data_IF_880566798453
#
_entry.id   IF_880566798453
#
_cell.length_a   1.000
_cell.length_b   1.000
_cell.length_c   1.000
_cell.angle_alpha   90.00
_cell.angle_beta   90.00
_cell.angle_gamma   90.00
#
_symmetry.space_group_name_H-M   'P 1'
#
loop_
_entity.id
_entity.type
_entity.pdbx_description
1 polymer ?
#
# COMPACT_ATOMS: atom_id res chain seq x y z
N UNK A 1 2.63 30.45 -7.20
CA UNK A 1 2.12 29.59 -6.72
C UNK A 1 3.58 29.13 -6.23
N UNK A 2 2.98 28.12 -5.40
CA UNK A 2 4.58 27.63 -4.20
C UNK A 2 4.47 26.26 -5.15
N UNK A 3 5.62 25.84 -5.62
CA UNK A 3 5.94 24.45 -6.12
C UNK A 3 5.86 23.37 -5.00
N UNK A 4 5.29 23.08 -4.95
CA UNK A 4 5.32 21.38 -4.08
C UNK A 4 6.20 20.47 -4.02
N UNK A 5 6.51 20.14 -2.88
CA UNK A 5 7.69 19.23 -2.90
C UNK A 5 7.35 17.69 -2.30
N UNK A 6 7.37 16.51 -3.15
CA UNK A 6 7.05 15.46 -2.53
C UNK A 6 8.15 14.37 -2.51
N UNK A 7 8.08 14.00 -1.33
CA UNK A 7 9.66 13.27 -1.45
C UNK A 7 9.12 11.51 -1.66
N UNK A 8 9.76 10.77 -2.10
CA UNK A 8 9.34 9.17 -2.33
C UNK A 8 10.94 8.40 -2.40
N UNK A 9 11.45 7.59 -2.06
CA UNK A 9 12.27 6.47 -1.64
C UNK A 9 12.91 6.68 -3.34
N UNK A 10 14.44 6.73 -3.14
CA UNK A 10 15.40 6.61 -4.34
C UNK A 10 15.17 5.48 -5.38
N UNK A 11 15.21 4.37 -4.85
CA UNK A 11 15.30 3.40 -5.30
C UNK A 11 14.97 2.28 -4.22
N UNK A 12 14.53 1.27 -5.47
CA UNK A 12 13.36 -0.17 -4.76
C UNK A 12 12.22 -0.10 -4.98
N UNK A 13 11.12 -1.28 -4.39
CA UNK A 13 10.08 -1.63 -4.67
C UNK A 13 9.18 -0.36 -4.38
N UNK A 14 9.20 0.69 -3.60
CA UNK A 14 8.51 1.57 -2.85
C UNK A 14 8.63 2.26 -3.85
N UNK A 15 9.87 2.88 -4.39
CA UNK A 15 10.28 3.50 -5.33
C UNK A 15 9.45 3.18 -6.61
N UNK A 16 9.06 2.35 -7.00
CA UNK A 16 8.73 1.59 -8.79
C UNK A 16 7.02 2.20 -8.46
N UNK A 17 7.03 1.53 -7.02
CA UNK A 17 5.25 2.12 -7.51
C UNK A 17 4.78 3.08 -6.76
N UNK A 18 5.56 4.39 -5.84
CA UNK A 18 5.27 5.63 -5.71
C UNK A 18 5.15 6.18 -7.22
N UNK A 19 6.59 6.19 -8.21
CA UNK A 19 6.29 6.17 -9.35
C UNK A 19 5.64 5.82 -10.15
N UNK A 20 4.84 4.82 -9.99
CA UNK A 20 3.72 4.54 -11.17
C UNK A 20 1.94 4.89 -10.56
N UNK A 21 2.42 5.39 -9.13
CA UNK A 21 0.85 5.78 -8.47
C UNK A 21 1.08 7.40 -9.41
N UNK A 22 2.53 7.91 -9.21
CA UNK A 22 2.14 9.51 -9.38
C UNK A 22 2.23 9.32 -10.53
N UNK A 23 2.88 8.51 -12.07
CA UNK A 23 2.26 8.43 -13.36
C UNK A 23 0.52 8.40 -13.63
N UNK A 24 0.09 7.82 -12.94
CA UNK A 24 -1.24 7.01 -12.90
C UNK A 24 -2.17 8.73 -12.67
N UNK A 25 -1.77 9.05 -11.93
CA UNK A 25 -2.15 10.51 -11.47
C UNK A 25 -2.64 11.45 -12.86
N UNK A 26 -1.38 11.09 -13.81
CA UNK A 26 -1.37 11.47 -14.69
C UNK A 26 0.05 13.18 -14.53
N UNK A 27 0.50 12.84 -13.49
CA UNK A 27 2.11 13.45 -13.91
C UNK A 27 3.09 13.28 -14.65
N UNK A 28 3.36 14.01 -15.36
CA UNK A 28 4.46 13.86 -16.54
C UNK A 28 5.98 14.44 -15.77
N UNK A 29 6.84 13.39 -15.74
CA UNK A 29 7.85 13.60 -15.30
C UNK A 29 9.21 12.79 -15.98
N UNK A 30 10.40 12.79 -16.06
CA UNK A 30 11.58 12.13 -17.01
C UNK A 30 12.55 12.03 -15.76
N UNK A 31 13.39 11.09 -15.97
CA UNK A 31 15.00 11.16 -15.45
C UNK A 31 15.03 11.14 -13.76
N UNK A 32 13.95 10.16 -13.63
CA UNK A 32 13.34 9.97 -12.26
C UNK A 32 14.30 8.88 -11.40
N UNK A 33 15.25 8.32 -12.31
CA UNK A 33 16.67 6.97 -11.60
C UNK A 33 18.02 7.92 -11.73
N UNK A 34 18.19 8.84 -12.59
CA UNK A 34 19.66 9.52 -12.69
C UNK A 34 19.59 10.39 -12.09
N UNK A 35 18.58 11.47 -11.46
CA UNK A 35 18.44 12.65 -10.50
C UNK A 35 18.16 12.59 -8.95
N UNK A 36 18.56 13.50 -8.36
CA UNK A 36 17.90 13.49 -6.73
C UNK A 36 16.58 14.25 -6.74
N UNK A 37 16.44 15.04 -8.40
CA UNK A 37 14.99 16.10 -8.13
C UNK A 37 14.74 15.71 -9.40
N UNK A 38 13.02 16.02 -9.40
CA UNK A 38 12.85 15.68 -10.77
C UNK A 38 11.36 16.68 -11.02
N UNK A 39 11.24 17.54 -11.66
CA UNK A 39 10.50 18.57 -11.94
C UNK A 39 8.84 18.12 -12.70
N UNK A 40 8.25 18.24 -12.81
CA UNK A 40 6.64 17.95 -13.00
C UNK A 40 6.12 18.74 -14.16
N UNK A 41 5.70 18.60 -15.26
CA UNK A 41 5.97 19.63 -16.31
C UNK A 41 4.26 19.99 -16.64
N UNK A 42 3.80 19.00 -15.96
CA UNK A 42 2.16 19.56 -16.00
C UNK A 42 1.14 19.64 -14.77
N UNK A 43 2.01 20.44 -13.91
CA UNK A 43 1.89 20.58 -12.23
C UNK A 43 2.71 21.10 -11.75
N UNK A 44 2.74 21.86 -10.59
CA UNK A 44 3.15 22.50 -9.88
C UNK A 44 3.83 21.69 -8.73
N UNK A 45 4.72 20.62 -9.00
CA UNK A 45 5.49 19.69 -8.04
C UNK A 45 6.68 19.96 -8.61
N UNK A 46 7.19 19.26 -7.50
CA UNK A 46 8.61 18.62 -7.97
C UNK A 46 9.12 17.20 -6.72
N UNK A 47 9.55 16.26 -7.59
CA UNK A 47 9.69 15.06 -6.89
C UNK A 47 11.50 15.04 -6.24
N UNK A 48 11.12 14.72 -4.82
CA UNK A 48 12.74 14.50 -4.24
C UNK A 48 13.01 13.25 -4.28
N UNK A 49 13.96 12.89 -4.94
CA UNK A 49 13.83 11.05 -4.61
C UNK A 49 15.37 11.09 -3.21
N UNK A 50 14.78 10.70 -2.49
CA UNK A 50 15.83 10.28 -0.34
C UNK A 50 16.08 8.71 -0.22
N UNK A 51 16.92 8.53 0.28
CA UNK A 51 16.47 7.09 1.24
C UNK A 51 15.37 7.30 2.20
N UNK A 52 14.69 6.00 2.06
CA UNK A 52 13.50 5.92 2.84
C UNK A 52 13.01 6.22 4.34
N UNK A 53 14.46 6.21 4.94
CA UNK A 53 14.83 6.69 6.38
C UNK A 53 14.68 7.79 7.01
N UNK A 54 15.50 8.59 5.18
CA UNK A 54 15.29 10.33 5.41
C UNK A 54 14.13 11.06 5.07
N UNK A 55 13.09 10.39 4.45
CA UNK A 55 11.82 10.61 4.10
C UNK A 55 10.89 11.59 5.31
N UNK A 56 10.57 11.18 6.67
CA UNK A 56 9.84 11.42 7.44
C UNK A 56 11.00 12.69 7.89
N UNK A 57 11.33 13.17 8.45
CA UNK A 57 12.49 14.21 8.69
C UNK A 57 12.48 14.89 7.81
N UNK A 58 12.50 14.81 6.38
CA UNK A 58 12.35 16.12 6.11
C UNK A 58 11.02 16.38 5.22
N UNK A 59 10.13 15.91 5.54
CA UNK A 59 7.93 16.29 5.75
C UNK A 59 8.23 17.17 7.06
N UNK A 60 8.86 16.31 8.23
CA UNK A 60 8.50 17.21 9.56
C UNK A 60 8.99 18.72 9.38
N UNK A 61 10.02 18.70 8.57
CA UNK A 61 10.86 20.29 8.68
C UNK A 61 10.86 20.89 7.82
N UNK A 62 9.71 20.13 6.79
CA UNK A 62 8.95 21.30 5.60
C UNK A 62 9.83 21.39 4.15
N UNK A 63 10.91 20.71 4.43
CA UNK A 63 11.81 20.27 3.47
C UNK A 63 10.78 20.15 1.91
N UNK A 64 10.27 18.56 2.30
CA UNK A 64 9.06 18.38 1.45
C UNK A 64 8.26 18.54 2.17
N UNK A 65 6.62 19.23 1.20
CA UNK A 65 5.76 19.31 1.83
C UNK A 65 4.47 17.88 2.32
N UNK A 66 4.99 17.09 0.92
CA UNK A 66 4.30 15.60 1.26
C UNK A 66 5.54 14.62 0.88
N UNK A 67 5.25 13.33 1.87
CA UNK A 67 6.11 12.41 1.18
C UNK A 67 5.24 11.00 0.83
N UNK A 68 6.11 9.78 0.31
CA UNK A 68 5.71 8.54 0.45
C UNK A 68 6.62 7.64 1.07
N UNK A 69 6.11 6.21 1.88
CA UNK A 69 7.04 6.30 2.76
C UNK A 69 6.53 4.81 3.51
N UNK A 70 6.73 3.79 4.10
CA UNK A 70 6.31 2.35 4.96
C UNK A 70 5.52 3.57 6.21
N UNK A 71 4.93 2.96 6.66
CA UNK A 71 3.86 2.94 7.81
C UNK A 71 4.93 2.74 8.86
N UNK A 72 5.98 1.74 8.89
CA UNK A 72 6.74 1.20 9.87
C UNK A 72 7.98 2.08 10.07
N UNK A 73 8.21 2.67 9.07
CA UNK A 73 9.46 4.30 9.09
C UNK A 73 8.79 5.68 9.88
N UNK A 74 7.56 5.51 9.87
CA UNK A 74 6.90 6.98 10.41
C UNK A 74 6.94 6.40 12.26
N UNK A 75 6.48 5.23 12.27
CA UNK A 75 6.08 4.62 13.82
C UNK A 75 7.76 5.02 14.55
N UNK A 76 8.52 4.08 13.99
CA UNK A 76 9.85 3.66 14.05
C UNK A 76 10.80 5.23 14.70
N UNK A 77 10.57 6.15 13.46
CA UNK A 77 11.64 7.76 13.48
C UNK A 77 10.26 8.45 14.54
N UNK A 78 9.28 8.13 15.12
CA UNK A 78 8.52 9.06 15.81
C UNK A 78 8.38 10.53 14.97
N UNK A 79 8.86 10.87 14.15
CA UNK A 79 7.97 11.99 13.05
C UNK A 79 6.62 12.40 13.61
N UNK A 80 6.89 13.64 14.09
CA UNK A 80 6.06 15.02 13.55
C UNK A 80 5.07 15.30 12.46
N UNK A 81 4.40 14.25 11.62
CA UNK A 81 4.14 14.32 10.41
C UNK A 81 2.11 13.82 10.16
N UNK A 82 1.74 14.71 9.41
CA UNK A 82 0.40 14.66 9.03
C UNK A 82 0.06 13.10 8.40
N UNK A 83 -0.68 12.20 8.90
CA UNK A 83 -1.30 11.35 8.12
C UNK A 83 -1.90 11.68 7.28
N UNK A 84 -1.72 11.80 5.91
CA UNK A 84 -2.85 12.12 4.68
C UNK A 84 -3.96 10.65 3.94
N UNK A 85 -2.96 9.75 3.76
CA UNK A 85 -3.64 8.67 2.90
C UNK A 85 -2.88 6.66 2.73
N UNK A 86 -3.73 5.86 3.07
CA UNK A 86 -2.72 5.05 3.06
C UNK A 86 -2.73 4.14 1.00
N UNK A 87 -1.74 3.81 0.87
CA UNK A 87 -1.90 3.47 -0.56
C UNK A 87 -1.99 2.59 -0.99
N UNK A 88 -1.94 1.26 -0.36
CA UNK A 88 -2.64 0.10 -0.61
C UNK A 88 -1.56 -0.68 -0.96
N UNK A 89 -0.09 -0.24 -1.25
CA UNK A 89 1.04 -1.20 -2.16
C UNK A 89 1.96 -1.14 -0.76
N UNK A 90 3.65 -2.12 -1.08
CA UNK A 90 4.42 -1.93 0.18
C UNK A 90 4.31 -2.94 1.18
N UNK A 91 2.61 -3.88 1.31
CA UNK A 91 2.35 -4.52 2.46
C UNK A 91 3.21 -5.47 2.74
N UNK A 92 3.79 -5.14 4.21
CA UNK A 92 4.49 -6.33 5.02
C UNK A 92 3.76 -6.14 6.09
N UNK A 93 4.59 -7.10 6.86
CA UNK A 93 4.39 -7.07 8.54
C UNK A 93 5.95 -7.28 8.95
N UNK A 94 6.00 -6.30 10.30
CA UNK A 94 7.55 -6.60 10.95
C UNK A 94 6.74 -7.68 11.95
N UNK A 95 7.61 -8.81 11.91
CA UNK A 95 7.44 -10.39 12.30
C UNK A 95 8.70 -10.20 13.36
N UNK A 96 8.33 -11.04 14.84
CA UNK A 96 9.95 -11.96 15.26
C UNK A 96 10.02 -12.93 14.90
N UNK A 97 11.15 -13.29 14.16
CA UNK A 97 11.68 -14.79 13.64
C UNK A 97 12.42 -15.50 14.78
N UNK A 98 12.63 -16.58 14.97
CA UNK A 98 13.28 -17.53 16.12
C UNK A 98 13.76 -18.71 14.67
N UNK A 99 15.21 -19.39 14.71
CA UNK A 99 15.82 -20.42 14.26
C UNK A 99 14.48 -21.35 14.29
N UNK A 100 14.59 -22.15 13.25
CA UNK A 100 13.98 -23.29 13.10
C UNK A 100 13.93 -24.10 14.04
N UNK A 101 14.94 -24.57 14.44
CA UNK A 101 15.28 -25.57 15.84
C UNK A 101 14.69 -24.82 16.98
N UNK A 102 14.63 -23.43 16.95
CA UNK A 102 14.59 -23.20 18.64
C UNK A 102 13.10 -23.55 18.62
N UNK A 103 12.79 -23.88 20.98
CA UNK A 103 12.09 -24.83 21.07
C UNK A 103 11.12 -23.45 21.53
N UNK A 104 11.04 -22.10 21.26
CA UNK A 104 10.43 -21.01 21.80
C UNK A 104 8.77 -20.95 21.15
N UNK A 105 7.87 -21.59 21.45
CA UNK A 105 6.30 -21.21 21.63
C UNK A 105 5.74 -20.15 21.64
N UNK A 106 5.81 -19.50 23.10
CA UNK A 106 5.54 -18.42 23.12
C UNK A 106 5.93 -17.06 23.88
N UNK A 107 5.52 -16.37 23.80
CA UNK A 107 5.92 -14.87 23.57
C UNK A 107 7.15 -14.90 24.84
N UNK A 108 6.44 -14.86 26.01
CA UNK A 108 7.12 -15.00 27.92
C UNK A 108 8.50 -15.73 27.39
N UNK A 109 8.66 -16.66 26.29
CA UNK A 109 10.43 -17.39 26.38
C UNK A 109 10.94 -16.65 25.82
N UNK A 110 10.99 -15.43 25.17
CA UNK A 110 11.94 -14.81 24.91
C UNK A 110 12.35 -13.58 26.04
N UNK A 111 11.82 -14.01 27.22
CA UNK A 111 12.66 -13.21 28.71
C UNK A 111 14.14 -13.41 28.77
N UNK A 112 14.97 -12.80 29.05
CA UNK A 112 16.23 -12.41 28.90
C UNK A 112 16.76 -12.45 27.53
N UNK A 113 16.60 -13.15 26.39
CA UNK A 113 16.68 -13.48 25.13
C UNK A 113 17.24 -12.35 24.27
N UNK A 114 18.31 -12.30 23.52
CA UNK A 114 18.57 -11.25 22.67
C UNK A 114 17.85 -10.90 21.47
N UNK A 115 17.15 -9.86 20.92
CA UNK A 115 16.48 -9.68 19.48
C UNK A 115 17.34 -8.80 18.60
N UNK A 116 17.65 -9.04 17.65
CA UNK A 116 18.17 -8.06 16.73
C UNK A 116 17.40 -7.81 16.21
N UNK A 117 17.30 -6.34 15.50
CA UNK A 117 16.28 -5.66 14.95
C UNK A 117 16.82 -4.21 14.12
N UNK A 118 16.14 -3.78 12.94
CA UNK A 118 16.75 -2.44 12.35
C UNK A 118 15.41 -1.22 13.09
N UNK A 119 14.10 -1.68 13.81
CA UNK A 119 13.29 -1.49 14.23
C UNK A 119 13.18 -1.46 15.99
N UNK A 120 13.80 -1.22 16.68
CA UNK A 120 14.24 -1.17 18.16
C UNK A 120 13.34 -0.13 18.72
N UNK A 121 12.38 0.54 18.41
CA UNK A 121 11.38 1.37 18.89
C UNK A 121 10.37 0.52 19.09
N UNK A 122 9.47 0.41 17.90
CA UNK A 122 8.62 -0.35 17.78
C UNK A 122 9.03 -1.70 18.27
N UNK A 123 9.53 -2.35 18.27
CA UNK A 123 10.27 -3.67 18.59
C UNK A 123 10.07 -3.52 20.61
N UNK A 124 10.70 -2.40 21.07
CA UNK A 124 10.59 -2.38 22.50
C UNK A 124 9.27 -1.82 23.08
N UNK A 125 8.85 -1.32 22.14
CA UNK A 125 7.06 -1.13 22.74
C UNK A 125 6.05 -2.34 22.41
N UNK A 126 6.30 -3.16 21.52
CA UNK A 126 5.69 -4.43 21.43
C UNK A 126 6.30 -5.59 22.73
N UNK A 127 7.59 -5.38 23.03
CA UNK A 127 7.73 -6.36 24.29
C UNK A 127 7.40 -5.88 25.64
N UNK A 128 7.36 -4.82 25.70
CA UNK A 128 6.12 -3.90 26.73
C UNK A 128 5.07 -3.99 26.89
N UNK A 129 4.25 -3.49 25.87
CA UNK A 129 2.84 -4.57 25.64
C UNK A 129 2.82 -5.39 26.29
N UNK A 130 3.57 -6.84 25.94
CA UNK A 130 3.34 -8.18 26.62
C UNK A 130 4.14 -8.58 27.53
N UNK A 131 4.71 -7.58 28.78
CA UNK A 131 5.46 -7.92 29.66
C UNK A 131 6.74 -8.53 29.63
N UNK A 132 7.57 -8.64 28.13
CA UNK A 132 8.78 -9.24 28.37
C UNK A 132 9.86 -8.76 28.46
N UNK A 133 10.50 -9.15 28.55
CA UNK A 133 12.14 -7.99 28.82
C UNK A 133 13.39 -8.68 28.38
N UNK A 134 13.30 -8.16 26.75
CA UNK A 134 14.45 -8.96 26.01
C UNK A 134 15.40 -7.99 25.70
N UNK A 135 16.71 -8.43 25.27
CA UNK A 135 17.84 -7.43 25.00
C UNK A 135 17.52 -7.23 23.72
N UNK A 136 17.31 -6.11 23.25
CA UNK A 136 17.30 -5.06 22.18
C UNK A 136 18.61 -4.97 21.88
N UNK A 137 19.06 -5.63 20.23
CA UNK A 137 20.04 -5.01 19.55
C UNK A 137 19.63 -4.26 18.45
N UNK A 138 19.82 -3.36 18.46
CA UNK A 138 19.95 -2.27 17.22
C UNK A 138 20.98 -3.04 15.88
N UNK A 139 21.02 -2.73 14.91
CA UNK A 139 21.49 -3.27 13.83
C UNK A 139 20.89 -2.92 12.04
N UNK A 140 21.84 -1.81 11.50
CA UNK A 140 21.56 -1.05 10.31
C UNK A 140 21.40 -2.27 9.22
N UNK A 141 21.12 -3.14 9.25
CA UNK A 141 20.67 -4.21 8.20
C UNK A 141 20.97 -5.70 8.47
N UNK A 142 21.10 -6.93 7.02
CA UNK A 142 21.49 -7.90 7.21
C UNK A 142 21.03 -8.67 9.21
N UNK A 143 19.83 -8.49 9.24
CA UNK A 143 19.23 -8.74 10.28
C UNK A 143 18.96 -10.41 10.44
N UNK A 144 19.01 -10.74 9.64
CA UNK A 144 18.57 -12.24 9.59
C UNK A 144 20.04 -13.06 9.41
N UNK A 145 21.02 -12.83 9.53
CA UNK A 145 22.20 -13.70 9.48
C UNK A 145 22.49 -13.49 11.38
N UNK A 146 21.95 -12.96 11.64
CA UNK A 146 21.96 -12.69 13.41
C UNK A 146 22.21 -13.61 14.60
N UNK A 147 20.86 -14.50 14.10
CA UNK A 147 21.20 -15.68 15.17
C UNK A 147 22.10 -17.04 14.47
N UNK A 148 22.30 -16.84 13.32
CA UNK A 148 23.97 -17.72 12.64
C UNK A 148 24.67 -17.55 13.09
N UNK A 149 24.91 -15.97 13.59
CA UNK A 149 26.51 -15.43 14.03
C UNK A 149 26.80 -15.56 15.27
N UNK A 150 25.39 -16.07 16.44
CA UNK A 150 25.53 -15.80 17.72
C UNK A 150 25.41 -14.37 18.31
N UNK A 151 24.82 -13.39 17.47
CA UNK A 151 24.34 -11.88 17.88
C UNK A 151 22.92 -11.98 18.48
N UNK A 152 22.17 -12.81 18.40
CA UNK A 152 20.68 -12.73 18.59
C UNK A 152 20.15 -13.98 19.14
N UNK A 153 19.08 -14.37 19.92
CA UNK A 153 18.58 -15.62 20.20
C UNK A 153 17.49 -15.18 19.06
N UNK A 154 16.82 -14.19 18.69
CA UNK A 154 15.63 -13.91 17.39
C UNK A 154 16.00 -12.44 17.22
N UNK A 155 15.50 -12.64 15.54
CA UNK A 155 15.44 -11.07 15.02
C UNK A 155 14.01 -10.15 15.05
N UNK A 156 13.92 -9.50 14.76
CA UNK A 156 13.06 -8.90 14.40
C UNK A 156 12.76 -7.73 13.13
N UNK A 157 11.79 -8.36 11.91
CA UNK A 157 12.27 -7.56 10.07
C UNK A 157 10.71 -7.76 10.01
N UNK A 158 11.19 -7.03 9.14
CA UNK A 158 9.93 -6.83 7.82
C UNK A 158 10.16 -8.69 7.38
N UNK A 159 8.71 -8.88 6.80
CA UNK A 159 7.87 -10.49 6.40
C UNK A 159 7.29 -9.89 5.16
N UNK A 160 7.91 -9.95 3.81
CA UNK A 160 6.53 -10.11 3.04
C UNK A 160 6.02 -11.14 2.60
N UNK A 161 7.14 -11.82 1.96
CA UNK A 161 7.14 -13.35 1.23
C UNK A 161 7.50 -14.65 2.09
N UNK A 162 8.37 -14.04 3.27
CA UNK A 162 9.03 -15.38 3.90
C UNK A 162 10.61 -15.69 3.58
N UNK A 163 10.71 -15.61 1.84
CA UNK A 163 11.86 -16.11 1.36
C UNK A 163 12.98 -15.93 2.33
N UNK A 164 13.46 -14.95 2.87
CA UNK A 164 14.35 -14.50 3.50
C UNK A 164 14.58 -15.06 4.59
N UNK A 165 13.62 -15.16 5.27
CA UNK A 165 13.90 -16.18 6.61
C UNK A 165 14.03 -17.39 6.44
N UNK A 166 13.41 -17.81 5.70
CA UNK A 166 13.53 -19.43 5.07
C UNK A 166 15.18 -19.47 4.88
N UNK A 167 15.51 -18.96 3.55
CA UNK A 167 16.81 -19.27 3.41
C UNK A 167 17.96 -19.39 4.65
N UNK A 168 17.52 -18.40 5.41
CA UNK A 168 18.42 -18.21 6.88
C UNK A 168 18.40 -18.98 7.92
N UNK A 169 17.26 -20.21 7.53
CA UNK A 169 17.30 -21.33 8.64
C UNK A 169 16.22 -20.45 10.03
N UNK A 170 15.12 -19.73 9.59
CA UNK A 170 14.69 -19.04 10.61
C UNK A 170 12.58 -19.06 10.13
N UNK A 171 12.19 -18.86 11.17
CA UNK A 171 10.64 -19.45 11.10
C UNK A 171 9.95 -17.78 11.92
N UNK A 172 8.79 -17.63 10.98
CA UNK A 172 8.11 -16.74 11.36
C UNK A 172 7.68 -17.05 13.08
N UNK A 173 7.54 -16.19 13.84
CA UNK A 173 7.09 -16.29 15.26
C UNK A 173 6.14 -15.77 15.92
N UNK A 174 5.95 -14.20 16.08
CA UNK A 174 4.90 -13.18 16.68
C UNK A 174 4.83 -12.52 14.93
N UNK A 175 3.91 -11.46 15.12
CA UNK A 175 3.53 -10.72 14.69
C UNK A 175 3.47 -8.99 15.40
N UNK A 176 4.61 -8.36 14.76
CA UNK A 176 4.51 -7.13 16.08
C UNK A 176 3.86 -5.97 15.45
N UNK A 177 4.01 -5.55 13.65
CA UNK A 177 3.18 -4.82 13.04
C UNK A 177 2.75 -4.82 11.93
N UNK A 178 1.98 -4.65 11.31
CA UNK A 178 1.41 -4.40 9.91
C UNK A 178 1.51 -3.27 9.27
N UNK A 179 2.30 -3.08 8.15
CA UNK A 179 2.39 -1.54 7.51
C UNK A 179 2.81 -1.24 5.80
N UNK A 180 2.11 -0.69 5.53
CA UNK A 180 1.84 -0.37 4.26
C UNK A 180 2.71 0.85 3.46
N UNK A 181 2.51 1.65 2.44
CA UNK A 181 2.89 2.45 1.59
C UNK A 181 1.94 3.65 2.73
N UNK A 182 2.45 4.68 2.80
CA UNK A 182 1.69 5.75 3.33
C UNK A 182 1.99 7.18 2.07
N UNK A 183 1.17 8.19 2.37
CA UNK A 183 1.26 9.10 2.10
C UNK A 183 1.04 10.08 3.35
N UNK A 184 2.31 11.10 3.61
CA UNK A 184 2.13 12.28 5.29
C UNK A 184 2.40 13.66 4.42
N UNK A 185 2.45 14.61 5.25
CA UNK A 185 2.55 15.52 4.94
C UNK A 185 2.66 16.22 6.07
N UNK A 186 3.53 17.27 5.80
CA UNK A 186 3.97 18.51 7.00
C UNK A 186 2.90 19.04 7.55
N UNK A 187 2.90 19.48 8.61
CA UNK A 187 1.69 20.47 9.51
C UNK A 187 1.21 21.17 8.63
N UNK A 188 -0.11 21.26 8.43
CA UNK A 188 -0.58 22.02 7.45
C UNK A 188 -0.97 21.84 5.95
N UNK A 189 0.31 21.07 5.96
CA UNK A 189 0.13 20.76 4.26
C UNK A 189 -0.97 20.09 3.54
N UNK A 190 -2.19 19.78 4.42
CA UNK A 190 -3.34 19.08 4.05
C UNK A 190 -4.55 20.64 3.06
N UNK A 191 -3.98 21.57 3.67
CA UNK A 191 -4.64 22.28 3.83
C UNK A 191 -4.43 23.47 2.12
N UNK A 192 -2.98 23.05 1.81
CA UNK A 192 -2.32 23.55 0.27
C UNK A 192 -3.29 23.24 -0.68
N UNK A 193 -4.19 23.84 -1.59
CA UNK A 193 -4.68 23.38 -2.53
C UNK A 193 -4.23 22.62 -3.40
N UNK A 194 -3.27 22.36 -3.74
CA UNK A 194 -2.06 21.84 -4.86
C UNK A 194 -1.99 20.34 -4.29
N UNK A 195 -2.13 20.24 -2.53
CA UNK A 195 -1.67 18.70 -1.90
C UNK A 195 -3.45 18.32 -2.06
N UNK A 196 -4.52 19.12 -1.88
CA UNK A 196 -5.74 18.53 -2.04
C UNK A 196 -6.13 18.17 -3.71
N UNK A 197 -5.09 18.36 -4.68
CA UNK A 197 -5.96 18.17 -6.20
C UNK A 197 -5.17 16.64 -6.47
N UNK A 198 -3.74 16.54 -5.57
CA UNK A 198 -2.73 15.35 -5.70
C UNK A 198 -3.73 14.38 -5.21
N UNK A 199 -3.95 15.26 -3.82
CA UNK A 199 -4.56 13.44 -3.02
C UNK A 199 -6.28 13.07 -3.74
N UNK A 200 -6.77 14.07 -4.29
CA UNK A 200 -7.99 13.62 -5.14
C UNK A 200 -7.45 12.98 -5.91
N UNK A 201 -6.50 13.39 -6.77
CA UNK A 201 -5.92 12.52 -8.40
C UNK A 201 -5.23 10.85 -7.15
N UNK A 202 -4.55 11.23 -6.45
CA UNK A 202 -4.25 9.39 -5.99
C UNK A 202 -5.46 8.77 -5.62
N UNK A 203 -6.59 9.34 -5.04
CA UNK A 203 -7.92 9.16 -4.43
C UNK A 203 -8.28 8.32 -5.69
N UNK A 204 -8.32 9.04 -6.85
CA UNK A 204 -9.29 8.24 -8.13
C UNK A 204 -8.36 7.05 -8.38
N UNK A 205 -7.31 7.17 -8.78
CA UNK A 205 -6.13 6.02 -9.23
C UNK A 205 -6.41 5.11 -8.20
N UNK A 206 -6.60 4.74 -7.05
CA UNK A 206 -6.70 4.09 -5.70
C UNK A 206 -7.99 3.49 -6.04
N UNK A 207 -9.21 4.05 -6.67
CA UNK A 207 -10.47 3.50 -6.45
C UNK A 207 -10.81 2.36 -7.96
N UNK A 208 -10.17 3.35 -8.81
CA UNK A 208 -10.33 2.79 -10.20
C UNK A 208 -9.23 1.03 -10.78
N UNK A 209 -8.14 1.15 -9.19
CA UNK A 209 -7.55 -0.10 -9.34
C UNK A 209 -7.98 -1.65 -8.79
N UNK A 210 -8.98 -0.95 -7.77
CA UNK A 210 -9.83 -1.95 -7.20
C UNK A 210 -11.25 -2.22 -7.99
N UNK A 211 -11.78 -1.51 -8.79
CA UNK A 211 -12.74 -1.52 -10.08
C UNK A 211 -12.73 -2.35 -11.23
N UNK A 212 -13.40 -2.87 -11.86
CA UNK A 212 -13.59 -3.08 -13.39
C UNK A 212 -14.97 -2.44 -13.35
N UNK A 213 -14.64 -1.71 -14.97
CA UNK A 213 -15.76 -2.12 -15.49
C UNK A 213 -16.40 -3.13 -16.58
N UNK A 214 -17.53 -3.51 -16.28
CA UNK A 214 -18.41 -4.63 -17.13
C UNK A 214 -19.52 -4.38 -17.81
N UNK A 215 -19.12 -5.35 -18.92
CA UNK A 215 -20.52 -5.05 -19.78
C UNK A 215 -21.05 -6.25 -20.36
N UNK A 216 -22.30 -6.29 -20.05
CA UNK A 216 -22.81 -7.94 -20.69
C UNK A 216 -24.14 -7.55 -21.39
N UNK A 217 -24.78 -8.79 -21.71
CA UNK A 217 -26.15 -8.57 -22.25
C UNK A 217 -26.89 -9.20 -21.98
N UNK A 218 -28.42 -8.79 -21.61
CA UNK A 218 -29.13 -9.36 -21.14
C UNK A 218 -30.18 -9.08 -22.08
N UNK A 219 -31.51 -10.25 -21.60
CA UNK A 219 -32.74 -10.24 -22.48
C UNK A 219 -33.68 -9.23 -21.63
N UNK A 220 -34.82 -8.30 -21.76
CA UNK A 220 -35.34 -7.18 -21.40
C UNK A 220 -36.48 -8.09 -19.91
N UNK A 221 -36.59 -9.09 -20.43
CA UNK A 221 -37.20 -10.24 -19.41
C UNK A 221 -36.45 -10.53 -18.19
N UNK A 222 -35.02 -10.38 -18.32
CA UNK A 222 -34.13 -11.09 -17.11
C UNK A 222 -33.82 -9.81 -16.43
N UNK A 223 -33.72 -8.40 -17.02
CA UNK A 223 -32.85 -7.08 -16.62
C UNK A 223 -33.18 -6.72 -15.47
N UNK A 224 -33.98 -6.76 -14.55
CA UNK A 224 -34.81 -6.68 -13.32
C UNK A 224 -33.13 -7.51 -12.30
N UNK A 225 -33.65 -8.70 -12.46
CA UNK A 225 -32.58 -9.31 -11.68
C UNK A 225 -30.84 -9.60 -12.35
N UNK A 226 -30.64 -8.84 -13.21
CA UNK A 226 -29.33 -7.99 -12.94
C UNK A 226 -29.10 -7.18 -12.50
N UNK A 227 -29.70 -5.89 -12.80
CA UNK A 227 -29.43 -4.80 -12.28
C UNK A 227 -29.72 -5.21 -10.69
N UNK A 228 -29.97 -5.98 -9.85
CA UNK A 228 -30.31 -5.91 -8.73
C UNK A 228 -29.07 -6.88 -8.03
N UNK A 229 -28.31 -7.37 -9.27
CA UNK A 229 -27.17 -7.92 -8.95
C UNK A 229 -25.82 -7.03 -9.08
N UNK A 230 -26.13 -6.11 -10.00
CA UNK A 230 -25.23 -5.30 -10.22
C UNK A 230 -25.65 -3.51 -10.04
N UNK A 231 -25.60 -3.31 -8.61
CA UNK A 231 -26.01 -1.82 -8.53
C UNK A 231 -25.31 -0.41 -9.55
N UNK A 232 -23.92 -0.83 -9.67
CA UNK A 232 -23.03 0.23 -9.82
C UNK A 232 -22.84 1.58 -9.05
N UNK A 233 -21.90 2.34 -9.14
CA UNK A 233 -21.63 3.15 -8.35
C UNK A 233 -22.80 4.08 -8.19
N UNK A 234 -23.88 4.33 -8.52
CA UNK A 234 -24.96 5.10 -8.69
C UNK A 234 -26.10 4.49 -9.49
N UNK A 235 -26.23 3.94 -10.32
CA UNK A 235 -27.20 2.70 -11.04
C UNK A 235 -26.16 2.44 -12.58
N UNK A 236 -26.94 1.10 -12.98
CA UNK A 236 -26.23 0.80 -14.26
C UNK A 236 -26.56 1.37 -15.41
N UNK A 237 -25.94 1.53 -16.50
CA UNK A 237 -26.08 1.99 -17.77
C UNK A 237 -26.92 0.67 -18.40
N UNK A 238 -28.01 0.84 -19.16
CA UNK A 238 -28.43 -0.03 -20.47
C UNK A 238 -28.78 0.72 -21.47
N UNK A 239 -28.38 -0.13 -22.22
CA UNK A 239 -28.33 0.39 -23.73
C UNK A 239 -28.91 -0.11 -24.37
N UNK A 240 -30.18 -0.13 -25.23
CA UNK A 240 -30.51 -1.25 -26.34
C UNK A 240 -29.62 -1.87 -26.99
N UNK A 241 -29.74 -3.04 -27.70
CA UNK A 241 -29.22 -3.58 -28.36
C UNK A 241 -29.97 -3.40 -30.24
N UNK A 242 -29.47 -4.04 -31.29
CA UNK A 242 -29.77 -3.97 -32.50
C UNK A 242 -30.87 -5.12 -32.67
N UNK A 243 -30.97 -6.14 -31.45
CA UNK A 243 -31.94 -7.31 -31.63
C UNK A 243 -32.78 -6.80 -30.49
N UNK A 244 -34.21 -5.80 -30.63
CA UNK A 244 -34.90 -5.15 -29.77
C UNK A 244 -35.76 -5.89 -28.19
N UNK A 245 -34.82 -7.53 -28.39
CA UNK A 245 -35.12 -8.06 -27.13
C UNK A 245 -34.80 -8.25 -25.75
N UNK A 246 -33.01 -7.41 -26.35
CA UNK A 246 -31.66 -7.63 -25.78
C UNK A 246 -31.56 -6.35 -25.00
N UNK A 247 -30.83 -5.95 -24.16
CA UNK A 247 -30.09 -4.77 -23.62
C UNK A 247 -28.81 -5.32 -23.45
N UNK A 248 -27.90 -4.15 -22.92
CA UNK A 248 -25.92 -4.22 -22.52
C UNK A 248 -26.37 -3.54 -21.68
N UNK A 249 -26.00 -3.40 -19.94
CA UNK A 249 -25.64 -3.48 -19.00
C UNK A 249 -24.39 -3.25 -18.56
N UNK A 250 -24.18 -1.97 -18.58
CA UNK A 250 -22.94 -1.32 -18.11
C UNK A 250 -22.53 -1.09 -16.63
N UNK A 251 -21.60 -1.08 -15.70
CA UNK A 251 -21.92 -1.31 -14.33
C UNK A 251 -20.19 -1.59 -14.13
N UNK A 252 -19.93 -0.13 -13.03
CA UNK A 252 -18.65 -0.07 -12.55
C UNK A 252 -19.00 -1.03 -10.92
N UNK A 253 -18.26 -2.26 -10.65
CA UNK A 253 -18.00 -3.03 -9.27
C UNK A 253 -16.92 -2.88 -9.12
N UNK A 254 -16.85 -3.61 -7.36
CA UNK A 254 -15.49 -3.76 -7.09
C UNK A 254 -14.72 -5.08 -7.74
N UNK A 255 -13.63 -5.56 -7.84
CA UNK A 255 -13.57 -6.89 -8.59
C UNK A 255 -13.43 -7.85 -7.43
N UNK A 256 -13.50 -8.33 -6.56
CA UNK A 256 -13.83 -9.18 -5.69
C UNK A 256 -15.23 -9.33 -5.61
N UNK A 257 -16.21 -8.30 -6.05
CA UNK A 257 -17.82 -8.36 -5.54
C UNK A 257 -18.02 -9.07 -7.22
N UNK A 258 -17.11 -8.61 -8.04
CA UNK A 258 -17.64 -9.30 -9.68
C UNK A 258 -17.19 -10.85 -9.85
N UNK A 259 -15.97 -11.34 -9.02
CA UNK A 259 -15.83 -12.23 -9.19
C UNK A 259 -17.11 -13.70 -8.31
N UNK A 260 -17.52 -13.04 -6.97
CA UNK A 260 -18.69 -13.81 -6.58
C UNK A 260 -19.84 -13.62 -6.86
N UNK A 261 -19.78 -12.40 -8.22
CA UNK A 261 -21.21 -12.58 -8.42
C UNK A 261 -21.28 -13.31 -9.85
N UNK A 262 -20.29 -13.84 -10.54
CA UNK A 262 -20.14 -14.37 -12.04
C UNK A 262 -21.13 -14.66 -12.62
N UNK A 263 -22.02 -16.28 -11.35
CA UNK A 263 -21.96 -17.67 -11.20
C UNK A 263 -23.44 -16.77 -11.57
N UNK A 264 -24.34 -15.83 -10.03
CA UNK A 264 -24.88 -15.68 -10.40
C UNK A 264 -25.94 -14.64 -11.58
N UNK A 265 -24.64 -13.66 -12.20
CA UNK A 265 -25.48 -12.82 -13.17
C UNK A 265 -25.51 -13.84 -14.74
N UNK A 266 -24.56 -15.10 -14.80
CA UNK A 266 -24.79 -15.65 -15.52
C UNK A 266 -26.10 -16.94 -15.63
N UNK A 267 -26.21 -17.28 -14.10
CA UNK A 267 -27.77 -17.41 -14.42
C UNK A 267 -28.90 -17.06 -14.15
N UNK A 268 -28.87 -15.80 -14.07
CA UNK A 268 -29.75 -14.55 -14.20
C UNK A 268 -29.64 -14.19 -15.30
N UNK A 269 -29.22 -15.12 -16.68
CA UNK A 269 -29.65 -14.97 -18.28
C UNK A 269 -28.01 -14.06 -19.06
N UNK A 270 -27.15 -13.26 -17.81
CA UNK A 270 -26.47 -12.38 -18.44
C UNK A 270 -25.61 -13.37 -19.46
N UNK A 271 -25.37 -12.46 -21.08
CA UNK A 271 -24.26 -12.84 -21.86
C UNK A 271 -23.09 -12.09 -22.11
N UNK A 272 -22.08 -12.99 -22.86
CA UNK A 272 -21.02 -11.67 -23.30
C UNK A 272 -20.41 -10.87 -22.55
N UNK A 273 -20.15 -11.26 -21.23
CA UNK A 273 -19.73 -10.31 -20.05
C UNK A 273 -18.06 -10.25 -20.29
N UNK A 274 -17.88 -8.62 -21.08
CA UNK A 274 -16.71 -8.14 -20.94
C UNK A 274 -16.11 -7.01 -19.72
N UNK A 275 -15.29 -7.44 -19.26
CA UNK A 275 -14.31 -6.98 -18.16
C UNK A 275 -13.37 -5.85 -18.97
N UNK A 276 -13.16 -5.06 -18.17
CA UNK A 276 -12.26 -3.91 -18.61
C UNK A 276 -11.85 -3.51 -17.28
N UNK A 277 -10.09 -2.99 -17.26
CA UNK A 277 -9.29 -2.49 -16.53
C UNK A 277 -10.67 -0.28 -16.43
N UNK A 278 -10.37 -0.33 -15.25
CA UNK A 278 -10.25 1.32 -15.36
C UNK A 278 -8.95 2.27 -14.84
N UNK A 279 -8.61 3.19 -15.61
CA UNK A 279 -7.37 3.99 -15.45
C UNK A 279 -7.98 4.81 -14.30
N UNK A 280 -9.31 5.93 -14.12
CA UNK A 280 -9.42 6.61 -13.02
C UNK A 280 -10.85 7.04 -12.43
N UNK A 281 -11.26 6.65 -11.16
CA UNK A 281 -12.54 7.15 -10.88
C UNK A 281 -12.77 8.37 -10.11
N UNK A 282 -13.21 9.44 -10.98
CA UNK A 282 -13.87 10.79 -10.07
C UNK A 282 -14.81 10.78 -9.70
N UNK A 283 -15.08 10.81 -8.23
CA UNK A 283 -16.46 11.16 -7.38
C UNK A 283 -15.92 12.38 -6.99
#
# INVERSE_FOLDING_TARGET
MKTLKIAIQKSGRLNEKSVEILKNCGLSFENYKSSLISTVTNFPLEILFLRDDDIPEYVQDGIADIGIVGENVIVESGADVTYLQRLGFGKCTLKIAIPNESRITEIAQLEGKAIATSYPVILEKYLKDNHVNAEVRTISGSVEIGPGLGLSDAICDIVSTGGTLKSNGLKPFSEVMKSEAILIGSKGSELLPEVQELLQRILSVLRAKETKYVVLNVAKTNLKKVVDLLPGVKSPTVVPLFDEEWVAVHSVIAEHDFWEKINSLKAAGAQGIVVMPIEKIIA
#
